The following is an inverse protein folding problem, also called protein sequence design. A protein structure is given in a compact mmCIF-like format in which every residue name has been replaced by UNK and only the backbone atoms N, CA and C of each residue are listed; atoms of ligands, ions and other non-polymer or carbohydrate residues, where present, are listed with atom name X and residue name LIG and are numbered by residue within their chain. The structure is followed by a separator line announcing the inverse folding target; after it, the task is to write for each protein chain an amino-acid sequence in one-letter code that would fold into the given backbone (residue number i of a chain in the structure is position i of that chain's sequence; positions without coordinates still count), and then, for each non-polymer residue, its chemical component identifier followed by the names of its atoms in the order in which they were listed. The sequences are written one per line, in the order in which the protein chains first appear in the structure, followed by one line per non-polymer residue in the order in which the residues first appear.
data_IF_753393670049
#
_entry.id   IF_753393670049
#
_cell.length_a   1.000
_cell.length_b   1.000
_cell.length_c   1.000
_cell.angle_alpha   90.00
_cell.angle_beta   90.00
_cell.angle_gamma   90.00
#
_symmetry.space_group_name_H-M   'P 1'
#
loop_
_entity.id
_entity.type
_entity.pdbx_description
1 polymer ?
#
# COMPACT_ATOMS: atom_id res chain seq x y z
N UNK A 1 -31.83 -5.48 2.73
CA UNK A 1 -31.12 -5.69 3.87
C UNK A 1 -30.07 -6.53 4.36
N UNK A 2 -29.03 -6.31 4.26
CA UNK A 2 -27.60 -6.60 4.53
C UNK A 2 -26.64 -6.03 5.63
N UNK A 3 -26.69 -6.81 6.83
CA UNK A 3 -26.26 -6.16 8.07
C UNK A 3 -24.75 -6.44 8.15
N UNK A 4 -23.73 -5.54 8.82
CA UNK A 4 -22.40 -5.34 8.92
C UNK A 4 -22.48 -5.81 10.53
N UNK A 5 -21.33 -6.37 10.87
CA UNK A 5 -20.99 -7.14 12.50
C UNK A 5 -19.53 -6.52 12.50
N UNK A 6 -19.53 -5.10 12.40
CA UNK A 6 -18.57 -4.62 14.44
C UNK A 6 -18.94 -2.94 13.63
N UNK A 7 -19.97 -2.70 14.90
CA UNK A 7 -20.78 -1.66 15.03
C UNK A 7 -21.22 -0.87 14.24
N UNK A 8 -22.20 0.45 14.46
CA UNK A 8 -23.48 1.40 14.49
C UNK A 8 -22.60 2.37 13.91
N UNK A 9 -21.15 2.65 13.96
CA UNK A 9 -20.94 4.18 14.14
C UNK A 9 -20.45 4.75 12.60
N UNK A 10 -21.11 5.70 11.87
CA UNK A 10 -20.16 6.32 11.01
C UNK A 10 -19.68 7.56 11.76
N UNK A 11 -18.52 7.78 10.86
CA UNK A 11 -17.51 8.74 11.33
C UNK A 11 -17.73 10.21 10.03
N UNK A 12 -18.31 11.53 10.67
CA UNK A 12 -18.58 12.18 9.82
C UNK A 12 -16.89 12.65 9.39
N UNK A 13 -17.76 13.10 7.69
CA UNK A 13 -16.47 13.72 7.16
C UNK A 13 -15.57 15.28 7.93
N UNK A 14 -15.97 15.70 8.75
CA UNK A 14 -15.31 16.90 9.27
C UNK A 14 -14.59 16.16 10.44
N UNK A 15 -14.78 14.84 11.20
CA UNK A 15 -14.13 13.86 11.99
C UNK A 15 -12.85 12.98 11.61
N UNK A 16 -13.11 12.93 10.36
CA UNK A 16 -12.18 12.28 9.32
C UNK A 16 -10.31 12.19 10.11
N UNK A 17 -10.05 13.41 10.01
CA UNK A 17 -8.48 14.26 10.85
C UNK A 17 -8.25 13.46 12.03
N UNK A 18 -9.52 13.84 12.67
CA UNK A 18 -9.12 13.40 13.94
C UNK A 18 -8.91 12.13 14.24
N UNK A 19 -10.33 11.28 13.92
CA UNK A 19 -10.15 9.42 13.83
C UNK A 19 -8.79 8.94 13.02
N UNK A 20 -8.77 9.48 12.15
CA UNK A 20 -7.29 9.05 11.73
C UNK A 20 -5.68 9.55 12.58
N UNK A 21 -6.36 10.45 13.17
CA UNK A 21 -4.74 11.23 14.12
C UNK A 21 -4.91 9.47 15.18
N UNK A 22 -6.25 9.80 15.34
CA UNK A 22 -6.67 8.36 16.69
C UNK A 22 -5.67 7.32 16.10
N UNK A 23 -5.69 6.70 14.98
CA UNK A 23 -5.62 5.80 14.73
C UNK A 23 -4.17 5.57 14.50
N UNK A 24 -3.58 6.47 13.74
CA UNK A 24 -2.34 6.43 13.62
C UNK A 24 -1.10 6.63 15.11
N UNK A 25 -1.67 7.52 16.45
CA UNK A 25 -1.62 7.43 17.51
C UNK A 25 -1.45 6.21 18.15
N UNK A 26 -2.75 5.24 17.94
CA UNK A 26 -2.81 3.96 17.86
C UNK A 26 -1.82 2.66 17.12
N UNK A 27 -1.58 3.34 16.56
CA UNK A 27 -0.38 2.33 15.60
C UNK A 27 0.89 2.62 16.19
N UNK A 28 1.42 3.79 16.38
CA UNK A 28 2.71 4.49 17.15
C UNK A 28 2.96 3.75 18.80
N UNK A 29 1.84 3.83 19.54
CA UNK A 29 1.95 2.53 20.47
C UNK A 29 2.02 0.81 20.68
N UNK A 30 1.04 0.51 19.93
CA UNK A 30 1.31 -0.81 19.49
C UNK A 30 1.23 -1.18 17.99
N UNK A 31 2.41 -1.41 17.54
CA UNK A 31 2.44 -1.43 16.31
C UNK A 31 2.23 -2.72 15.34
N UNK A 32 2.31 -3.80 16.77
CA UNK A 32 1.43 -5.36 16.43
C UNK A 32 0.33 -5.51 15.79
N UNK A 33 -0.68 -4.33 15.79
CA UNK A 33 -1.79 -4.35 14.82
C UNK A 33 -1.74 -3.54 13.51
N UNK A 34 -0.28 -3.37 13.11
CA UNK A 34 -0.27 -2.43 11.67
C UNK A 34 -1.14 -2.69 10.58
N UNK A 35 -1.35 -4.40 10.72
CA UNK A 35 -2.57 -4.75 9.37
C UNK A 35 -3.83 -4.43 9.64
N UNK A 36 -4.58 -4.74 10.82
CA UNK A 36 -5.65 -4.28 11.39
C UNK A 36 -5.81 -2.89 10.71
N UNK A 37 -5.05 -1.92 11.78
CA UNK A 37 -5.15 -0.38 11.51
C UNK A 37 -5.31 0.22 9.94
N UNK A 38 -3.95 -0.85 9.21
CA UNK A 38 -4.09 -0.44 7.77
C UNK A 38 -5.72 -0.57 7.04
N UNK A 39 -6.18 -1.80 7.38
CA UNK A 39 -7.50 -1.98 6.64
C UNK A 39 -8.48 -0.98 6.84
N UNK A 40 -8.58 -0.66 8.39
CA UNK A 40 -9.21 0.60 9.11
C UNK A 40 -8.95 1.56 7.78
N UNK A 41 -7.91 1.82 7.92
CA UNK A 41 -7.50 3.30 7.25
C UNK A 41 -7.98 3.45 5.52
N UNK A 42 -7.29 1.93 4.74
CA UNK A 42 -7.29 1.61 3.47
C UNK A 42 -9.28 1.76 3.38
N UNK A 43 -9.94 1.13 4.47
CA UNK A 43 -11.52 1.48 4.04
C UNK A 43 -11.91 2.95 4.33
N UNK A 44 -11.02 3.67 4.37
CA UNK A 44 -12.19 5.18 4.72
C UNK A 44 -10.95 5.94 3.63
N UNK A 45 -10.23 5.66 2.62
CA UNK A 45 -9.50 6.00 1.59
C UNK A 45 -10.02 6.83 0.65
N UNK A 46 -11.06 6.75 0.23
CA UNK A 46 -11.69 8.32 -0.71
C UNK A 46 -11.55 9.32 0.10
N UNK A 47 -11.59 9.31 1.73
CA UNK A 47 -11.46 10.86 2.51
C UNK A 47 -10.30 11.08 2.79
N UNK A 48 -9.22 10.57 2.56
CA UNK A 48 -8.09 11.08 2.60
C UNK A 48 -7.35 12.19 1.93
N UNK A 49 -7.33 13.28 2.22
CA UNK A 49 -6.21 14.50 1.95
C UNK A 49 -5.12 14.70 2.27
N UNK A 50 -4.44 15.23 1.78
CA UNK A 50 -2.89 15.51 1.35
C UNK A 50 -2.56 15.63 2.98
N UNK A 51 -3.38 16.28 4.14
CA UNK A 51 -3.07 16.19 5.51
C UNK A 51 -2.19 14.95 5.71
N UNK A 52 -3.55 14.05 6.40
CA UNK A 52 -4.05 12.86 6.76
C UNK A 52 -2.59 11.71 5.66
N UNK A 53 -2.17 11.93 4.12
CA UNK A 53 -1.41 11.16 3.58
C UNK A 53 0.43 11.85 4.45
N UNK A 54 -0.04 13.36 5.07
CA UNK A 54 2.09 13.74 5.56
C UNK A 54 1.43 13.08 6.66
N UNK A 55 0.59 12.84 7.46
CA UNK A 55 0.41 12.36 8.87
C UNK A 55 0.85 10.69 8.74
N UNK A 56 0.46 9.89 8.20
CA UNK A 56 0.56 8.80 7.58
C UNK A 56 2.09 8.52 7.06
N UNK A 57 2.64 9.13 6.27
CA UNK A 57 4.72 9.19 5.85
C UNK A 57 4.92 9.74 7.26
N UNK A 58 5.25 10.39 8.02
CA UNK A 58 5.65 11.28 8.65
C UNK A 58 5.76 10.19 10.29
N UNK A 59 4.63 9.34 10.17
CA UNK A 59 4.63 8.23 11.18
C UNK A 59 5.36 6.89 10.68
N UNK A 60 5.53 6.53 9.25
CA UNK A 60 6.07 5.51 9.13
C UNK A 60 7.29 5.57 8.55
N UNK A 61 8.01 6.87 8.29
CA UNK A 61 9.07 7.33 8.32
C UNK A 61 9.70 6.86 10.30
N UNK A 62 9.08 7.04 10.94
CA UNK A 62 9.33 7.03 12.24
C UNK A 62 9.54 4.99 12.37
N UNK A 63 8.30 4.42 12.44
CA UNK A 63 7.94 2.78 12.28
C UNK A 63 9.43 2.11 11.65
N UNK A 64 9.77 2.46 10.51
CA UNK A 64 10.46 1.43 9.25
C UNK A 64 11.16 1.47 10.19
N UNK A 65 12.43 2.58 10.39
CA UNK A 65 13.55 2.28 11.23
C UNK A 65 13.76 1.89 12.41
N UNK A 66 12.53 1.93 13.21
CA UNK A 66 13.06 1.26 14.55
C UNK A 66 12.89 -0.07 14.09
N UNK A 67 11.25 -0.40 13.35
CA UNK A 67 11.39 -1.72 13.41
C UNK A 67 12.35 -2.80 12.38
N UNK A 68 13.10 -1.95 11.64
CA UNK A 68 14.01 -2.83 11.19
C UNK A 68 15.37 -2.71 11.73
N UNK A 69 15.99 -1.73 12.28
CA UNK A 69 16.89 -2.39 13.87
C UNK A 69 16.51 -3.71 14.77
N UNK A 70 15.45 -3.75 14.88
CA UNK A 70 14.52 -4.82 15.51
C UNK A 70 14.37 -6.18 15.12
N UNK A 71 14.82 -6.04 13.74
CA UNK A 71 14.42 -7.09 13.00
C UNK A 71 13.16 -7.77 12.72
N UNK A 72 12.25 -6.64 12.74
CA UNK A 72 10.59 -6.86 13.18
C UNK A 72 10.43 -6.73 11.58
N UNK A 73 10.27 -7.91 10.65
CA UNK A 73 9.86 -7.96 8.89
C UNK A 73 8.58 -7.99 9.02
N UNK A 74 7.43 -8.21 9.90
CA UNK A 74 6.31 -7.81 9.67
C UNK A 74 5.74 -6.33 10.00
N UNK A 75 6.25 -5.14 10.31
CA UNK A 75 6.32 -4.18 10.67
C UNK A 75 6.61 -3.34 9.46
N UNK A 76 7.67 -3.65 9.13
CA UNK A 76 8.31 -3.12 8.11
C UNK A 76 7.79 -3.41 6.61
N UNK A 77 7.42 -4.73 6.67
CA UNK A 77 6.56 -4.81 5.29
C UNK A 77 5.31 -4.15 5.18
N UNK A 78 4.52 -4.32 6.14
CA UNK A 78 3.55 -3.61 6.09
C UNK A 78 3.60 -2.09 6.07
N UNK A 79 4.54 -1.61 6.67
CA UNK A 79 4.85 0.11 6.61
C UNK A 79 5.35 0.49 5.09
N UNK A 80 6.06 -0.68 4.37
CA UNK A 80 6.28 -0.48 2.92
C UNK A 80 4.91 -0.51 2.12
N UNK A 81 4.03 -1.76 2.57
CA UNK A 81 2.73 -1.98 1.74
C UNK A 81 1.88 -0.45 2.12
N UNK A 82 1.64 0.11 3.15
CA UNK A 82 1.45 1.57 3.05
C UNK A 82 1.64 2.81 1.88
N UNK A 83 2.85 2.63 1.93
CA UNK A 83 3.75 3.61 0.95
C UNK A 83 3.32 3.17 -0.62
N UNK A 84 2.97 1.99 -0.64
CA UNK A 84 2.98 1.23 -2.02
C UNK A 84 1.32 1.77 -2.31
N UNK A 85 0.60 1.14 -1.48
CA UNK A 85 -0.98 1.63 -1.66
C UNK A 85 -1.66 2.93 -1.51
N UNK A 86 -0.67 3.78 -0.81
CA UNK A 86 -1.63 5.39 -1.08
C UNK A 86 -0.46 6.16 -1.99
N UNK A 87 0.15 5.44 -2.77
CA UNK A 87 1.25 6.07 -3.54
C UNK A 87 2.29 7.37 -3.10
N UNK A 88 2.63 6.82 -1.50
CA UNK A 88 3.12 8.00 -0.62
C UNK A 88 4.74 7.37 -0.68
N UNK A 89 5.56 8.48 -1.46
CA UNK A 89 7.04 8.38 -1.12
C UNK A 89 7.83 7.86 -0.71
N UNK A 90 8.52 6.64 -0.11
CA UNK A 90 9.20 7.06 1.07
C UNK A 90 10.47 7.90 0.63
N UNK A 91 11.21 8.16 1.77
CA UNK A 91 12.69 8.64 2.32
C UNK A 91 13.54 7.88 1.13
N UNK A 92 14.46 7.83 0.59
CA UNK A 92 15.60 7.01 -0.30
C UNK A 92 16.15 6.73 1.14
N UNK A 93 16.41 7.09 1.89
CA UNK A 93 17.32 6.48 3.18
C UNK A 93 16.61 5.42 3.63
N UNK A 94 15.69 5.12 3.73
CA UNK A 94 14.60 3.89 4.34
C UNK A 94 14.40 3.19 2.77
N UNK A 95 14.71 3.45 2.05
CA UNK A 95 14.80 2.25 1.19
C UNK A 95 16.14 2.12 1.01
N UNK A 96 16.76 2.43 1.39
CA UNK A 96 17.87 1.79 1.43
C UNK A 96 18.92 1.17 2.23
N UNK A 97 18.01 1.57 3.55
CA UNK A 97 18.34 0.97 4.46
C UNK A 97 17.36 -0.81 4.48
N UNK A 98 16.36 -0.70 3.48
CA UNK A 98 15.78 -2.22 3.67
C UNK A 98 16.42 -2.58 2.59
N UNK A 99 16.96 -2.23 1.51
CA UNK A 99 17.73 -3.01 0.60
C UNK A 99 18.63 -3.66 1.00
N UNK A 100 19.45 -2.96 2.31
CA UNK A 100 20.19 -3.20 2.58
C UNK A 100 19.99 -4.50 4.17
N UNK A 101 19.07 -4.89 4.33
CA UNK A 101 18.36 -5.69 5.17
C UNK A 101 18.65 -6.79 4.63
N UNK A 102 18.34 -8.03 5.86
CA UNK A 102 18.14 -9.49 5.73
C UNK A 102 16.86 -9.55 5.08
N UNK A 103 15.49 -8.79 5.46
CA UNK A 103 14.47 -9.24 5.12
C UNK A 103 13.97 -8.92 3.87
N UNK A 104 13.70 -10.48 3.59
CA UNK A 104 13.32 -10.69 1.65
C UNK A 104 11.89 -10.19 1.59
N UNK A 105 10.95 -10.33 1.93
CA UNK A 105 9.71 -9.62 1.84
C UNK A 105 9.64 -7.98 1.62
N UNK A 106 10.39 -7.63 2.75
CA UNK A 106 10.47 -5.74 2.47
C UNK A 106 11.26 -5.72 1.61
N UNK A 107 12.92 -5.92 1.51
CA UNK A 107 13.55 -5.83 0.20
C UNK A 107 12.17 -5.74 -1.31
N UNK A 108 12.06 -7.09 -1.12
CA UNK A 108 10.73 -7.19 -2.55
C UNK A 108 9.99 -6.15 -2.39
N UNK A 109 9.48 -5.58 -1.72
CA UNK A 109 7.92 -4.74 -1.56
C UNK A 109 8.82 -3.41 -1.83
N UNK A 110 10.26 -3.24 -1.25
CA UNK A 110 11.11 -1.94 -1.72
C UNK A 110 11.44 -1.83 -3.41
N UNK A 111 11.58 -2.99 -3.72
CA UNK A 111 11.82 -2.83 -5.29
C UNK A 111 10.89 -2.33 -6.29
N UNK A 112 9.67 -3.07 -5.42
CA UNK A 112 8.55 -2.86 -6.08
C UNK A 112 8.04 -1.48 -6.55
N UNK A 113 8.07 -0.86 -5.13
CA UNK A 113 8.13 0.80 -4.64
C UNK A 113 8.95 1.28 -6.19
N UNK A 114 10.28 1.41 -6.04
CA UNK A 114 11.12 1.59 -6.83
C UNK A 114 11.09 1.58 -8.42
N UNK A 115 10.18 0.47 -8.41
CA UNK A 115 9.62 0.44 -10.32
C UNK A 115 8.54 1.05 -10.41
N UNK A 116 7.63 0.72 -9.61
CA UNK A 116 6.12 1.79 -9.48
C UNK A 116 6.25 2.93 -9.65
N UNK A 117 7.28 3.79 -9.09
CA UNK A 117 7.41 5.25 -8.75
C UNK A 117 8.25 5.72 -9.58
N UNK A 118 9.12 4.62 -10.46
CA UNK A 118 10.06 5.01 -11.26
C UNK A 118 11.40 6.08 -10.39
N UNK A 119 11.85 5.41 -9.45
CA UNK A 119 12.80 6.40 -8.28
C UNK A 119 14.18 5.98 -9.08
N UNK A 120 15.17 6.94 -9.87
CA UNK A 120 15.76 6.66 -10.32
C UNK A 120 17.09 6.30 -9.55
N UNK A 121 17.25 4.95 -10.32
CA UNK A 121 18.68 4.16 -9.91
C UNK A 121 20.16 5.22 -9.28
N UNK A 122 20.36 6.26 -9.89
CA UNK A 122 21.20 7.11 -9.13
C UNK A 122 20.92 7.95 -7.77
N UNK A 123 19.61 7.40 -7.03
CA UNK A 123 19.68 7.62 -5.74
C UNK A 123 19.37 6.61 -4.71
N UNK A 124 19.33 4.87 -5.30
CA UNK A 124 19.56 4.01 -4.57
C UNK A 124 20.64 3.00 -5.06
N UNK A 125 21.60 2.67 -4.33
CA UNK A 125 22.74 1.53 -4.17
C UNK A 125 21.55 0.24 -4.17
N UNK A 126 21.62 -0.53 -5.43
CA UNK A 126 21.88 -1.92 -5.67
C UNK A 126 23.06 -2.93 -5.89
N UNK A 127 23.95 -2.60 -5.39
CA UNK A 127 25.29 -3.14 -4.95
C UNK A 127 25.08 -4.67 -4.54
N UNK A 128 24.68 -3.67 -3.16
CA UNK A 128 24.09 -5.16 -2.15
C UNK A 128 23.10 -6.25 -2.28
N UNK A 129 22.12 -5.89 -3.05
CA UNK A 129 21.14 -6.46 -3.63
C UNK A 129 21.46 -7.49 -4.72
N UNK A 130 22.57 -7.02 -5.76
CA UNK A 130 23.31 -7.49 -6.68
C UNK A 130 24.02 -8.47 -6.58
N UNK A 131 24.88 -8.15 -5.21
CA UNK A 131 25.72 -9.62 -4.50
C UNK A 131 25.22 -10.51 -4.18
N UNK A 132 23.23 -10.44 -3.68
CA UNK A 132 22.94 -11.83 -3.24
C UNK A 132 22.21 -12.37 -4.29
N UNK A 133 21.90 -11.60 -5.62
CA UNK A 133 21.67 -12.51 -6.50
C UNK A 133 22.82 -13.40 -7.23
N UNK A 134 23.22 -14.46 -6.97
CA UNK A 134 23.80 -15.85 -7.11
C UNK A 134 22.69 -17.06 -7.19
N UNK A 135 23.62 -18.08 -8.18
CA UNK A 135 23.09 -19.18 -8.37
C UNK A 135 22.87 -20.02 -6.79
N UNK A 136 23.84 -20.06 -6.07
CA UNK A 136 24.26 -20.53 -4.57
C UNK A 136 22.94 -20.25 -3.58
N UNK A 137 22.41 -18.42 -3.85
CA UNK A 137 21.49 -17.90 -3.04
C UNK A 137 19.84 -18.48 -3.71
N UNK A 138 19.78 -19.38 -4.51
CA UNK A 138 18.61 -19.85 -4.75
C UNK A 138 18.13 -21.32 -4.19
N UNK A 139 19.30 -21.57 -3.23
CA UNK A 139 19.09 -22.85 -1.92
C UNK A 139 19.48 -21.97 -1.23
N UNK A 140 19.20 -20.64 -0.59
CA UNK A 140 19.55 -20.16 0.35
C UNK A 140 17.89 -19.55 0.81
N UNK A 141 18.19 -18.94 2.24
CA UNK A 141 16.51 -18.16 2.58
C UNK A 141 16.63 -16.89 1.73
N UNK A 142 17.53 -16.41 0.78
CA UNK A 142 17.44 -15.80 -0.54
C UNK A 142 16.58 -15.99 -1.75
N UNK A 143 16.01 -17.32 -2.11
CA UNK A 143 16.06 -18.06 -3.17
C UNK A 143 14.44 -16.66 -3.86
N UNK A 144 13.49 -16.24 -3.05
CA UNK A 144 12.78 -15.55 -3.47
C UNK A 144 12.99 -14.58 -4.27
N UNK A 145 13.84 -13.67 -3.46
CA UNK A 145 14.42 -12.29 -4.27
C UNK A 145 14.75 -13.08 -5.67
N UNK A 146 15.72 -13.52 -5.48
CA UNK A 146 16.07 -14.21 -6.93
C UNK A 146 15.53 -15.02 -7.59
N UNK A 147 14.29 -15.42 -7.67
CA UNK A 147 13.37 -16.16 -8.48
C UNK A 147 12.08 -14.64 -8.70
N UNK A 148 11.93 -13.61 -7.82
CA UNK A 148 10.81 -13.07 -8.23
C UNK A 148 11.49 -11.57 -9.18
N UNK A 149 13.13 -11.31 -9.18
CA UNK A 149 13.10 -10.12 -9.45
C UNK A 149 13.75 -10.58 -11.50
N UNK A 150 14.14 -11.73 -10.99
CA UNK A 150 14.39 -12.67 -12.58
C UNK A 150 13.11 -12.82 -13.88
N UNK A 151 12.10 -12.94 -12.74
CA UNK A 151 10.91 -13.42 -13.35
C UNK A 151 10.09 -11.95 -13.98
N UNK A 152 10.31 -11.02 -13.01
CA UNK A 152 9.61 -9.94 -13.27
C UNK A 152 10.43 -8.84 -13.74
N UNK A 153 11.90 -8.68 -14.25
CA UNK A 153 13.22 -7.80 -14.66
C UNK A 153 12.57 -6.97 -14.57
N UNK A 154 13.08 -6.57 -12.92
CA UNK A 154 12.66 -5.44 -12.25
C UNK A 154 14.04 -4.68 -12.00
N UNK A 155 15.05 -5.21 -12.59
CA UNK A 155 16.66 -4.59 -12.61
C UNK A 155 17.01 -5.12 -14.02
N UNK A 156 17.88 -3.78 -14.45
CA UNK A 156 18.31 -3.61 -15.72
C UNK A 156 19.53 -5.02 -16.24
N UNK A 157 19.78 -5.31 -14.97
CA UNK A 157 21.06 -6.82 -15.22
C UNK A 157 20.73 -7.59 -14.78
N UNK A 158 19.70 -8.25 -15.81
CA UNK A 158 19.32 -9.67 -15.89
C UNK A 158 20.16 -10.65 -15.09
N UNK A 159 19.93 -11.25 -14.32
CA UNK A 159 20.10 -12.32 -13.40
C UNK A 159 19.96 -13.44 -14.64
N UNK A 160 20.04 -13.84 -15.59
CA UNK A 160 20.15 -15.29 -16.12
C UNK A 160 20.37 -16.66 -15.33
N UNK A 161 20.35 -16.51 -14.42
CA UNK A 161 20.57 -17.73 -13.72
C UNK A 161 19.66 -18.73 -13.28
N UNK A 162 18.27 -18.47 -13.51
CA UNK A 162 17.03 -19.33 -13.08
C UNK A 162 16.60 -20.53 -14.33
N UNK A 163 17.15 -20.29 -15.53
CA UNK A 163 17.00 -21.04 -16.86
C UNK A 163 17.81 -22.13 -16.96
N UNK A 164 18.87 -22.02 -16.19
CA UNK A 164 19.67 -23.41 -15.70
C UNK A 164 19.60 -24.38 -14.62
N UNK A 165 18.53 -23.95 -13.80
CA UNK A 165 18.60 -24.80 -12.60
C UNK A 165 17.31 -25.60 -12.82
N UNK A 166 17.17 -26.90 -12.24
CA UNK A 166 16.35 -28.01 -12.69
C UNK A 166 14.90 -27.37 -11.79
N UNK A 167 15.16 -27.35 -10.74
CA UNK A 167 13.36 -26.92 -9.50
C UNK A 167 13.15 -25.60 -10.56
N UNK A 168 13.57 -24.19 -10.66
CA UNK A 168 13.03 -22.96 -10.65
C UNK A 168 12.70 -23.08 -12.17
N UNK A 169 13.32 -23.56 -13.33
CA UNK A 169 13.09 -23.99 -14.71
C UNK A 169 11.48 -24.20 -14.51
N UNK A 170 11.08 -25.08 -13.84
CA UNK A 170 9.64 -25.95 -13.66
C UNK A 170 8.88 -24.88 -13.29
N UNK A 171 8.93 -23.97 -12.03
CA UNK A 171 8.10 -22.92 -11.75
C UNK A 171 8.13 -21.45 -12.71
N UNK A 172 9.23 -21.29 -13.25
CA UNK A 172 9.06 -20.55 -14.67
C UNK A 172 8.45 -20.91 -15.73
N UNK A 173 9.05 -22.44 -15.73
CA UNK A 173 7.56 -22.78 -17.06
C UNK A 173 6.21 -22.36 -16.87
N UNK A 174 5.99 -22.77 -15.95
CA UNK A 174 4.42 -22.55 -15.27
C UNK A 174 3.95 -21.38 -14.72
N UNK A 175 4.85 -20.22 -14.88
CA UNK A 175 4.80 -18.49 -15.13
C UNK A 175 4.41 -18.85 -13.25
N UNK A 176 4.87 -19.18 -12.70
CA UNK A 176 4.53 -19.06 -10.89
C UNK A 176 4.75 -18.21 -10.45
N UNK A 177 4.03 -16.56 -9.84
CA UNK A 177 4.59 -15.79 -9.32
C UNK A 177 3.76 -15.88 -7.87
N UNK A 178 4.64 -15.19 -6.64
CA UNK A 178 4.51 -15.38 -5.34
C UNK A 178 4.56 -13.58 -4.80
N UNK A 179 4.64 -12.82 -5.45
CA UNK A 179 4.42 -11.37 -5.52
C UNK A 179 3.52 -11.07 -6.42
N UNK A 180 2.37 -10.17 -6.08
CA UNK A 180 1.64 -9.58 -6.98
C UNK A 180 1.36 -7.98 -6.40
N UNK A 181 2.05 -7.02 -7.36
CA UNK A 181 2.08 -5.89 -7.17
C UNK A 181 0.62 -5.14 -7.38
N UNK A 182 -0.36 -5.92 -7.86
CA UNK A 182 -1.68 -5.84 -7.87
C UNK A 182 -2.68 -6.30 -6.87
N UNK A 183 -1.87 -6.75 -6.19
CA UNK A 183 -2.51 -7.07 -4.32
C UNK A 183 -3.04 -6.10 -3.61
N UNK A 184 -4.31 -6.27 -3.04
CA UNK A 184 -4.75 -5.00 -2.04
C UNK A 184 -5.42 -5.68 -0.96
N UNK A 185 -5.54 -4.92 0.34
CA UNK A 185 -6.04 -5.53 1.25
C UNK A 185 -7.48 -5.59 0.66
N UNK A 186 -8.42 -6.27 1.78
CA UNK A 186 -9.88 -6.08 1.31
C UNK A 186 -10.54 -5.43 2.59
N UNK A 187 -11.01 -4.21 2.06
CA UNK A 187 -12.16 -3.21 3.08
C UNK A 187 -12.56 -4.31 3.97
N UNK A 188 -12.34 -3.41 5.23
CA UNK A 188 -12.57 -4.17 6.44
C UNK A 188 -14.20 -3.47 7.00
N UNK A 189 -14.98 -2.97 5.72
CA UNK A 189 -15.98 -2.62 5.63
C UNK A 189 -16.22 -1.54 4.27
N UNK A 190 -17.19 -1.66 3.33
CA UNK A 190 -18.22 -0.57 2.62
C UNK A 190 -18.45 0.36 3.15
N UNK A 191 -17.84 1.87 2.84
CA UNK A 191 -18.14 2.77 3.27
C UNK A 191 -19.19 3.28 1.66
N UNK A 192 -20.45 3.70 1.97
CA UNK A 192 -21.53 4.05 0.96
C UNK A 192 -21.06 5.51 0.95
N UNK A 193 -20.32 5.62 -0.93
CA UNK A 193 -19.95 6.68 -1.27
C UNK A 193 -21.00 7.64 -1.79
N UNK A 194 -22.46 7.16 -1.91
CA UNK A 194 -23.45 7.92 -2.65
C UNK A 194 -23.85 9.48 -1.78
N UNK A 195 -22.83 9.90 -1.11
CA UNK A 195 -22.31 11.65 -1.19
C UNK A 195 -21.67 11.47 -1.73
N UNK A 196 -22.09 11.78 -3.33
CA UNK A 196 -21.00 13.15 -3.82
C UNK A 196 -20.76 14.42 -3.34
N UNK A 197 -19.57 14.55 -3.00
CA UNK A 197 -19.36 15.87 -2.84
C UNK A 197 -20.61 16.89 -3.55
N UNK A 198 -21.07 17.70 -3.09
CA UNK A 198 -21.83 19.18 -3.45
C UNK A 198 -20.96 19.89 -3.91
N UNK A 199 -20.56 20.55 -4.96
CA UNK A 199 -19.34 21.38 -5.56
C UNK A 199 -20.37 22.54 -4.97
N UNK A 200 -20.50 22.72 -4.11
CA UNK A 200 -20.39 24.40 -3.99
C UNK A 200 -19.45 25.61 -4.97
N UNK A 201 -19.77 25.82 -6.40
CA UNK A 201 -19.15 27.14 -6.73
C UNK A 201 -19.18 28.31 -5.59
N UNK A 202 -18.09 28.68 -5.11
CA UNK A 202 -18.14 30.28 -4.95
C UNK A 202 -18.04 31.17 -6.19
N UNK A 203 -19.89 31.44 -5.71
CA UNK A 203 -20.44 33.27 -6.90
C UNK A 203 -20.65 33.44 -5.38
N UNK A 204 -20.16 34.56 -5.32
CA UNK A 204 -19.94 35.54 -4.05
C UNK A 204 -21.84 36.27 -3.75
N UNK A 205 -22.16 36.39 -2.33
CA UNK A 205 -23.12 37.05 -1.97
C UNK A 205 -24.77 36.56 -2.55
N UNK A 206 -25.16 36.29 -2.14
CA UNK A 206 -26.73 35.61 -2.20
C UNK A 206 -27.21 34.57 -2.03
N UNK A 207 -28.12 34.73 -0.93
CA UNK A 207 -29.52 33.33 -0.11
C UNK A 207 -29.17 32.22 -0.70
N UNK A 208 -28.92 31.12 0.29
CA UNK A 208 -29.01 29.52 -0.99
C UNK A 208 -30.53 29.84 -0.78
N UNK A 209 -31.40 28.91 -1.99
CA UNK A 209 -32.20 28.00 -1.88
C UNK A 209 -31.68 26.53 -2.99
N UNK A 210 -32.07 25.23 -1.61
CA UNK A 210 -32.19 24.42 -2.69
C UNK A 210 -32.44 24.12 -3.98
N UNK A 211 -31.92 23.92 -4.89
CA UNK A 211 -33.07 23.30 -5.95
C UNK A 211 -32.97 21.80 -5.94
N UNK A 212 -34.26 21.67 -5.73
CA UNK A 212 -34.72 20.39 -6.07
C UNK A 212 -34.81 20.16 -7.36
N UNK A 213 -34.00 18.69 -8.02
CA UNK A 213 -34.81 17.95 -9.67
C UNK A 213 -36.27 17.86 -9.18
N UNK A 214 -37.09 18.03 -9.76
CA UNK A 214 -38.41 17.85 -9.59
C UNK A 214 -38.63 16.51 -11.08
N UNK A 215 -39.24 15.89 -11.22
CA UNK A 215 -39.32 15.21 -12.55
C UNK A 215 -38.04 13.50 -12.16
N UNK A 216 -38.85 12.27 -12.32
CA UNK A 216 -39.84 11.82 -12.92
C UNK A 216 -40.49 10.82 -11.83
N UNK A 217 -41.96 10.86 -10.98
CA UNK A 217 -42.79 9.90 -11.08
C UNK A 217 -43.74 10.44 -11.63
N UNK A 218 -44.03 8.93 -12.85
CA UNK A 218 -44.89 8.55 -13.57
C UNK A 218 -44.84 7.62 -13.79
N UNK A 219 -45.68 6.97 -13.40
CA UNK A 219 -46.89 5.75 -13.76
C UNK A 219 -46.99 5.31 -15.09
N UNK A 220 -46.59 3.69 -15.04
CA UNK A 220 -47.20 2.89 -16.22
C UNK A 220 -47.87 1.49 -15.75
N UNK A 221 -49.01 1.50 -14.94
CA UNK A 221 -49.82 0.40 -14.94
C UNK A 221 -50.66 0.47 -16.05
N UNK A 222 -51.03 -0.75 -16.34
CA UNK A 222 -52.07 -1.55 -17.71
C UNK A 222 -51.15 -1.65 -19.34
N UNK A 223 -51.54 -2.83 -19.77
CA UNK A 223 -51.96 -3.42 -20.57
C UNK A 223 -51.40 -4.68 -20.94
#
# INVERSE_FOLDING_TARGET
MTRFEYGKVKIRKENIDVFISLLLQTLHLDTSNIDKIFKIIYSYRIFLDSKQLKKINSLLDKIIPEHLNLNHSFEVAWGLWFFRTFDIKPDNTILQAVLNSEDQISILIAVDIINHKRISEKKIDFTMLMSKLTHENLYSKYWLICYELEMKKWLDNSFDNISNHEFFKILKHFKVDFYNPEAQVTEGFMINSRIRPLVYNEIGGGIQIPIMNEEEEEENDEY
#
